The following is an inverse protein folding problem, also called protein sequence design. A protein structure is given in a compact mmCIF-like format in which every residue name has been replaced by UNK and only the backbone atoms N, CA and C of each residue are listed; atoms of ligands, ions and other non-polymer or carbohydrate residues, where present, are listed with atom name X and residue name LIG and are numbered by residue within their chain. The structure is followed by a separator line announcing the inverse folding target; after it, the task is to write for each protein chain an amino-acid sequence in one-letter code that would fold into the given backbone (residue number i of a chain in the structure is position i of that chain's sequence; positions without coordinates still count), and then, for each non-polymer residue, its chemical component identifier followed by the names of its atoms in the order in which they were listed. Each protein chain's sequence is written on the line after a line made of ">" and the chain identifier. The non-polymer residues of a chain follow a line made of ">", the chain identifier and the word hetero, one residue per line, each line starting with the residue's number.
data_IF_609883440823
#
_entry.id   IF_609883440823
#
_cell.length_a   1.000
_cell.length_b   1.000
_cell.length_c   1.000
_cell.angle_alpha   90.00
_cell.angle_beta   90.00
_cell.angle_gamma   90.00
#
_symmetry.space_group_name_H-M   'P 1'
#
loop_
_entity.id
_entity.type
_entity.pdbx_description
1 polymer ?
#
# COMPACT_ATOMS: atom_id res chain seq x y z
N UNK A 1 21.43 38.31 17.21
CA UNK A 1 20.37 37.43 16.41
C UNK A 1 19.55 37.02 17.21
N UNK A 2 17.97 37.91 17.02
CA UNK A 2 17.01 38.06 18.29
C UNK A 2 16.78 36.54 19.19
N UNK A 3 16.89 35.95 19.70
CA UNK A 3 16.58 34.36 20.65
C UNK A 3 14.61 34.49 20.13
N UNK A 4 13.71 35.38 20.12
CA UNK A 4 12.46 35.85 20.03
C UNK A 4 12.05 35.60 18.20
N UNK A 5 12.72 36.05 17.50
CA UNK A 5 12.86 35.92 16.32
C UNK A 5 13.19 34.68 15.78
N UNK A 6 14.50 33.57 15.97
CA UNK A 6 14.79 32.65 15.79
C UNK A 6 13.40 31.46 16.62
N UNK A 7 12.73 31.61 17.70
CA UNK A 7 11.71 30.57 18.29
C UNK A 7 10.66 31.08 17.26
N UNK A 8 10.26 32.30 16.74
CA UNK A 8 9.07 32.63 15.57
C UNK A 8 9.05 31.82 14.37
N UNK A 9 10.45 31.66 14.05
CA UNK A 9 10.66 31.07 12.76
C UNK A 9 10.45 29.71 12.86
N UNK A 10 11.13 29.04 13.77
CA UNK A 10 10.86 27.86 13.87
C UNK A 10 9.50 27.57 14.38
N UNK A 11 8.52 28.15 15.07
CA UNK A 11 7.29 27.73 15.56
C UNK A 11 6.76 28.14 13.89
N UNK A 12 6.91 29.29 13.31
CA UNK A 12 6.14 29.04 11.66
C UNK A 12 6.65 27.78 10.53
N UNK A 13 8.04 27.65 10.90
CA UNK A 13 8.52 26.62 10.25
C UNK A 13 7.39 25.16 10.85
N UNK A 14 7.18 24.91 12.05
CA UNK A 14 6.86 23.54 12.28
C UNK A 14 5.33 23.51 11.74
N UNK A 15 4.65 24.50 11.95
CA UNK A 15 3.01 24.81 11.58
C UNK A 15 3.35 24.47 10.26
N UNK A 16 4.06 25.14 9.05
CA UNK A 16 4.32 25.08 7.98
C UNK A 16 4.08 23.60 7.28
N UNK A 17 5.28 23.12 7.94
CA UNK A 17 4.98 21.37 7.95
C UNK A 17 4.62 20.36 7.74
N UNK A 18 3.18 20.78 8.79
CA UNK A 18 1.97 20.21 9.23
C UNK A 18 0.97 20.53 8.03
N UNK A 19 1.05 21.59 7.60
CA UNK A 19 0.13 21.54 6.30
C UNK A 19 0.74 21.34 4.65
N UNK A 20 2.38 20.93 4.94
CA UNK A 20 2.10 20.35 4.13
C UNK A 20 1.49 19.05 2.62
N UNK A 21 0.94 19.31 1.16
CA UNK A 21 -0.03 18.55 1.01
C UNK A 21 0.83 17.25 0.89
N UNK A 22 -0.08 15.94 1.50
CA UNK A 22 0.56 14.76 0.89
C UNK A 22 1.14 14.54 -0.14
N UNK A 23 2.27 13.63 -0.45
CA UNK A 23 3.23 13.40 -1.29
C UNK A 23 2.15 12.48 -1.97
N UNK A 24 2.01 12.01 -3.56
CA UNK A 24 1.88 10.67 -4.11
C UNK A 24 1.99 9.45 -3.82
N UNK A 25 3.31 9.39 -3.20
CA UNK A 25 3.89 8.65 -2.54
C UNK A 25 3.30 8.13 -1.37
N UNK A 26 2.91 8.66 -0.62
CA UNK A 26 2.66 8.68 0.57
C UNK A 26 1.54 8.37 1.03
N UNK A 27 0.48 8.76 -0.43
CA UNK A 27 -1.30 8.23 -0.68
C UNK A 27 -1.12 6.82 -0.98
N UNK A 28 -0.14 6.41 -1.74
CA UNK A 28 -0.22 5.25 -2.15
C UNK A 28 0.23 4.09 -1.47
N UNK A 29 1.30 4.52 -0.68
CA UNK A 29 1.76 3.84 0.37
C UNK A 29 0.84 3.73 1.79
N UNK A 30 -0.29 4.49 2.01
CA UNK A 30 -1.19 4.26 3.16
C UNK A 30 -2.07 3.28 2.40
N UNK A 31 -2.77 3.91 1.07
CA UNK A 31 -3.61 2.21 0.20
C UNK A 31 -3.11 1.56 0.46
N UNK A 32 -1.58 0.91 0.26
CA UNK A 32 -1.71 -0.28 0.50
C UNK A 32 -0.72 -1.28 1.68
N UNK A 33 -0.85 -0.06 2.45
CA UNK A 33 -1.02 -0.22 4.14
C UNK A 33 -2.41 -0.64 4.82
N UNK A 34 -3.19 0.25 4.51
CA UNK A 34 -4.98 -0.25 4.83
C UNK A 34 -5.11 -1.13 4.40
N UNK A 35 -5.23 -1.87 3.10
CA UNK A 35 -5.54 -2.71 2.26
C UNK A 35 -4.78 -3.93 3.19
N UNK A 36 -3.25 -3.79 3.27
CA UNK A 36 -2.80 -4.88 3.88
C UNK A 36 -3.17 -5.19 5.48
N UNK A 37 -3.68 -4.24 6.35
CA UNK A 37 -4.47 -3.76 6.95
C UNK A 37 -5.95 -4.70 7.39
N UNK A 38 -6.34 -5.09 6.28
CA UNK A 38 -7.91 -5.32 6.32
C UNK A 38 -7.41 -7.13 5.98
N UNK A 39 -6.41 -7.16 5.24
CA UNK A 39 -6.10 -8.82 5.23
C UNK A 39 -4.98 -9.16 5.86
N UNK A 40 -4.49 -8.76 6.89
CA UNK A 40 -3.55 -9.08 8.07
C UNK A 40 -4.18 -10.70 9.12
N UNK A 41 -5.65 -10.80 9.17
CA UNK A 41 -5.88 -12.04 9.74
C UNK A 41 -6.04 -12.87 9.00
N UNK A 42 -5.58 -12.83 6.93
CA UNK A 42 -5.82 -13.92 6.37
C UNK A 42 -4.92 -14.07 5.35
N UNK A 43 -3.81 -14.10 5.96
CA UNK A 43 -1.93 -14.43 5.66
C UNK A 43 -1.90 -15.04 4.66
N UNK A 44 -2.61 -16.37 4.13
CA UNK A 44 -2.89 -17.39 3.11
C UNK A 44 -3.38 -16.95 2.29
N UNK A 45 -4.82 -16.78 2.34
CA UNK A 45 -6.20 -16.80 1.14
C UNK A 45 -6.93 -15.16 2.12
N UNK A 46 -6.88 -14.71 1.10
CA UNK A 46 -7.90 -13.71 2.14
C UNK A 46 -8.83 -12.76 0.46
N UNK A 47 -9.41 -11.95 1.42
CA UNK A 47 -10.60 -11.33 0.21
C UNK A 47 -10.87 -9.79 0.72
N UNK A 48 -10.63 -9.35 -0.10
CA UNK A 48 -10.76 -7.53 0.41
C UNK A 48 -11.60 -6.89 -0.58
N UNK A 49 -12.84 -5.78 -0.34
CA UNK A 49 -13.11 -5.00 -1.29
C UNK A 49 -12.44 -3.82 -1.61
N UNK A 50 -11.97 -3.72 -2.30
CA UNK A 50 -10.95 -2.21 -3.06
C UNK A 50 -11.77 -1.29 -3.62
N UNK A 51 -11.84 -0.23 -3.37
CA UNK A 51 -12.74 0.54 -4.21
C UNK A 51 -14.38 0.13 -5.11
N UNK A 52 -14.59 -0.58 -4.40
CA UNK A 52 -16.02 -1.21 -4.54
C UNK A 52 -16.04 -2.35 -5.47
N UNK A 53 -14.71 -2.93 -5.85
CA UNK A 53 -14.66 -3.78 -6.60
C UNK A 53 -13.65 -5.12 -5.09
N UNK A 54 -14.50 -6.32 -5.39
CA UNK A 54 -13.92 -7.50 -4.88
C UNK A 54 -12.74 -8.06 -5.41
N UNK A 55 -11.67 -8.26 -4.55
CA UNK A 55 -10.17 -8.44 -4.98
C UNK A 55 -9.99 -9.56 -3.83
N UNK A 56 -8.98 -10.31 -4.51
CA UNK A 56 -9.16 -11.97 -3.52
C UNK A 56 -7.09 -12.02 -3.30
N UNK A 57 -6.53 -12.49 -2.24
CA UNK A 57 -5.16 -12.55 -2.25
C UNK A 57 -4.90 -13.85 -1.69
N UNK A 58 -4.01 -14.32 -2.20
CA UNK A 58 -3.45 -15.90 -2.03
C UNK A 58 -1.71 -15.93 -1.64
N UNK A 59 -1.44 -17.17 -1.09
CA UNK A 59 0.00 -17.17 -1.07
C UNK A 59 0.19 -18.66 -1.36
N UNK A 60 1.32 -18.99 -2.10
CA UNK A 60 1.58 -20.51 -2.76
C UNK A 60 3.33 -20.39 -2.09
N UNK A 61 3.37 -21.39 -1.25
CA UNK A 61 4.40 -21.58 -0.81
C UNK A 61 5.30 -22.18 -2.30
N UNK A 62 6.95 -22.09 -2.25
CA UNK A 62 7.59 -22.73 -3.61
C UNK A 62 8.88 -22.99 -3.13
N UNK A 63 9.02 -24.00 -3.50
CA UNK A 63 10.77 -24.40 -3.06
C UNK A 63 11.59 -23.88 -4.44
N UNK A 64 12.80 -23.12 -3.79
CA UNK A 64 13.66 -22.81 -4.80
C UNK A 64 15.14 -23.34 -4.10
N UNK A 65 16.37 -23.83 -5.10
CA UNK A 65 17.22 -23.98 -4.60
C UNK A 65 17.46 -24.48 -3.19
N UNK A 66 16.63 -25.61 -2.73
CA UNK A 66 16.40 -25.95 -1.33
C UNK A 66 16.07 -24.84 0.11
N UNK A 67 15.75 -23.92 -1.02
CA UNK A 67 15.16 -23.12 0.26
C UNK A 67 13.38 -22.66 0.40
N UNK A 68 12.88 -22.32 0.99
CA UNK A 68 11.52 -22.16 1.17
C UNK A 68 10.84 -20.45 0.74
N UNK A 69 9.99 -20.23 -0.58
CA UNK A 69 9.69 -18.93 -0.39
C UNK A 69 8.39 -18.95 -0.42
N UNK A 70 7.81 -17.81 -0.34
CA UNK A 70 6.26 -17.45 -0.74
C UNK A 70 5.97 -16.97 -1.82
N UNK A 71 5.59 -17.28 -2.49
CA UNK A 71 5.00 -16.32 -3.67
C UNK A 71 3.40 -15.59 -3.44
N UNK A 72 3.02 -14.45 -3.14
CA UNK A 72 2.10 -13.78 -2.76
C UNK A 72 1.26 -13.22 -4.40
N UNK A 73 0.00 -13.68 -4.57
CA UNK A 73 -0.25 -13.01 -5.42
C UNK A 73 -1.76 -12.16 -5.30
N UNK A 74 -2.56 -11.04 -5.85
CA UNK A 74 -3.00 -10.07 -5.47
C UNK A 74 -4.18 -10.03 -6.93
N UNK A 75 -5.56 -10.74 -7.50
CA UNK A 75 -6.09 -10.62 -8.35
C UNK A 75 -7.52 -10.12 -7.93
N UNK A 76 -8.09 -8.53 -8.47
CA UNK A 76 -9.53 -8.61 -8.78
C UNK A 76 -10.27 -8.24 -10.09
N UNK A 77 -11.04 -9.88 -9.73
CA UNK A 77 -11.61 -10.33 -11.09
C UNK A 77 -13.00 -9.51 -11.80
N UNK A 78 -13.23 -9.29 -12.75
CA UNK A 78 -14.01 -8.43 -13.00
C UNK A 78 -14.03 -7.04 -12.74
N UNK A 79 -12.37 -6.54 -12.27
CA UNK A 79 -12.37 -5.08 -12.75
C UNK A 79 -11.25 -4.67 -13.36
N UNK A 80 -10.20 -5.59 -13.08
CA UNK A 80 -8.94 -5.49 -14.33
C UNK A 80 -8.09 -6.87 -14.10
N UNK A 81 -7.66 -7.31 -15.54
CA UNK A 81 -6.50 -8.12 -15.66
C UNK A 81 -5.53 -7.58 -14.63
N UNK A 82 -4.85 -6.78 -14.10
CA UNK A 82 -2.95 -6.43 -13.42
C UNK A 82 -4.10 -7.29 -11.99
N UNK A 83 -2.47 -7.68 -11.79
CA UNK A 83 -2.47 -8.99 -10.56
C UNK A 83 -1.24 -8.17 -9.88
N UNK A 84 -1.28 -8.23 -8.64
CA UNK A 84 0.13 -7.85 -8.02
C UNK A 84 0.35 -9.26 -7.69
N UNK A 85 2.32 -8.89 -7.50
CA UNK A 85 2.71 -10.24 -7.18
C UNK A 85 4.47 -9.72 -6.46
N UNK A 86 4.53 -10.92 -5.52
CA UNK A 86 5.71 -10.46 -4.72
C UNK A 86 6.27 -12.15 -4.42
N UNK A 87 7.58 -12.51 -4.47
CA UNK A 87 8.31 -13.55 -3.61
C UNK A 87 8.98 -12.96 -2.60
N UNK A 88 8.89 -14.01 -1.37
CA UNK A 88 10.14 -13.65 -0.70
C UNK A 88 10.10 -14.68 0.89
N UNK A 89 11.12 -14.85 1.46
CA UNK A 89 11.08 -15.63 2.38
C UNK A 89 10.42 -15.66 3.67
N UNK A 90 10.26 -14.23 4.09
CA UNK A 90 9.35 -13.98 4.82
C UNK A 90 7.71 -13.91 4.72
N UNK A 91 6.93 -14.64 5.43
CA UNK A 91 5.69 -15.00 4.95
C UNK A 91 4.77 -13.71 5.60
N UNK A 92 5.51 -12.77 6.35
CA UNK A 92 4.99 -12.18 6.98
C UNK A 92 4.63 -10.59 6.01
N UNK A 93 5.87 -10.58 5.82
CA UNK A 93 6.12 -9.47 4.49
C UNK A 93 5.35 -9.38 2.80
N UNK A 94 4.85 -10.62 2.91
CA UNK A 94 4.40 -10.75 1.87
C UNK A 94 3.03 -10.25 1.01
N UNK A 95 2.72 -10.22 2.18
CA UNK A 95 1.19 -9.68 1.78
C UNK A 95 1.49 -8.01 1.81
N UNK A 96 1.96 -7.36 2.33
CA UNK A 96 2.30 -5.96 2.36
C UNK A 96 2.99 -5.63 1.06
N UNK A 97 4.12 -6.76 0.12
CA UNK A 97 4.82 -6.42 -0.91
C UNK A 97 4.04 -6.71 -2.06
N UNK A 98 2.92 -7.72 -2.14
CA UNK A 98 2.26 -8.24 -2.91
C UNK A 98 1.23 -6.55 -3.24
N UNK A 99 0.37 -6.34 -2.32
CA UNK A 99 -0.43 -5.77 -2.04
C UNK A 99 0.39 -4.29 -2.89
N UNK A 100 1.12 -3.99 -2.14
CA UNK A 100 2.02 -2.35 -2.80
C UNK A 100 2.36 -2.57 -4.06
N UNK A 101 2.69 -3.89 -5.03
CA UNK A 101 2.92 -4.07 -5.84
C UNK A 101 1.84 -4.11 -6.99
N UNK A 102 0.55 -4.46 -6.35
CA UNK A 102 -1.03 -4.17 -7.15
C UNK A 102 -1.68 -3.09 -7.11
N UNK A 103 -1.51 -2.06 -5.96
CA UNK A 103 -2.22 -0.70 -5.80
C UNK A 103 -0.62 0.06 -6.95
N UNK A 104 0.23 -0.38 -6.95
CA UNK A 104 1.18 0.28 -7.60
C UNK A 104 1.18 0.40 -9.20
N UNK A 105 0.63 -0.87 -9.62
CA UNK A 105 0.04 -1.44 -11.24
C UNK A 105 -0.85 -0.48 -11.69
N UNK A 106 -1.83 -0.85 -10.54
CA UNK A 106 -3.37 -0.26 -10.78
C UNK A 106 -3.12 1.58 -11.10
N UNK A 107 -2.50 2.12 -10.21
CA UNK A 107 -2.21 3.56 -10.23
C UNK A 107 -1.76 3.60 -11.57
N UNK A 108 -0.25 3.11 -12.17
CA UNK A 108 0.17 3.54 -13.03
C UNK A 108 -0.39 3.42 -14.19
N UNK A 109 -1.78 2.59 -14.42
CA UNK A 109 -2.57 2.15 -15.44
C UNK A 109 -4.05 3.19 -15.64
N UNK A 110 -4.14 3.94 -14.22
CA UNK A 110 -4.94 4.66 -14.61
C UNK A 110 -6.11 4.34 -13.74
N UNK A 111 -6.30 3.16 -13.15
CA UNK A 111 -7.45 2.52 -12.51
C UNK A 111 -7.99 3.24 -10.84
N UNK A 112 -6.65 3.57 -10.02
CA UNK A 112 -6.72 4.30 -8.81
C UNK A 112 -6.33 5.62 -9.03
N UNK A 113 -6.86 6.50 -9.08
CA UNK A 113 -6.39 7.86 -9.16
C UNK A 113 -6.16 8.05 -7.59
N UNK A 114 -5.45 9.73 -6.84
CA UNK A 114 -5.15 9.77 -6.04
C UNK A 114 -6.27 10.02 -4.96
N UNK A 115 -7.18 11.02 -5.58
CA UNK A 115 -8.60 11.37 -5.36
C UNK A 115 -9.35 10.05 -4.85
N UNK A 116 -9.09 9.03 -5.41
CA UNK A 116 -10.09 7.32 -5.36
C UNK A 116 -9.34 7.00 -3.87
N UNK A 117 -7.86 7.10 -4.13
CA UNK A 117 -6.97 6.38 -2.49
C UNK A 117 -6.89 7.49 -1.35
N UNK A 118 -7.68 8.74 -1.60
CA UNK A 118 -8.08 9.30 -0.66
C UNK A 118 -9.04 9.47 0.06
N UNK A 119 -10.37 9.19 -0.97
CA UNK A 119 -12.02 9.27 -0.12
C UNK A 119 -11.89 7.20 0.28
N UNK A 120 -10.92 6.56 -0.13
CA UNK A 120 -10.83 5.15 0.35
C UNK A 120 -10.16 4.82 1.90
N UNK A 121 -9.37 5.77 1.92
CA UNK A 121 -8.44 5.85 3.17
C UNK A 121 -9.34 7.08 4.18
N UNK A 122 -10.00 8.08 4.31
CA UNK A 122 -11.07 8.03 4.61
C UNK A 122 -11.97 7.47 5.38
#
# INVERSE_FOLDING_TARGET
>A
MNHRVVVSLVVVGLLAASFAPQSHAQVLEGLAAAVTGKLAGLWRNGEVELLGHYCQYSVSPKFKSFELYFRGRMTCPGWTPIRGEAESRSSTGILAATTADFVNKAFQAGLITEDDAKRWLN
#
